data_IF_733791815866
#
_entry.id   IF_733791815866
#
_cell.length_a   1.000
_cell.length_b   1.000
_cell.length_c   1.000
_cell.angle_alpha   90.00
_cell.angle_beta   90.00
_cell.angle_gamma   90.00
#
_symmetry.space_group_name_H-M   'P 1'
#
loop_
_entity.id
_entity.type
_entity.pdbx_description
1 polymer ?
#
# COMPACT_ATOMS: atom_id res chain seq x y z
N UNK A 1 3.03 -3.31 -20.77
CA UNK A 1 3.35 -2.51 -19.60
C UNK A 1 2.05 -3.01 -18.87
N UNK A 2 2.36 -2.99 -17.64
CA UNK A 2 1.27 -3.78 -16.72
C UNK A 2 1.13 -2.04 -15.97
N UNK A 3 -0.46 -1.90 -15.52
CA UNK A 3 -1.37 -1.12 -15.25
C UNK A 3 -2.30 -1.09 -14.36
N UNK A 4 -1.85 -0.38 -13.06
CA UNK A 4 -3.28 -0.54 -12.44
C UNK A 4 -3.94 0.83 -12.81
N UNK A 5 -5.47 0.85 -12.53
CA UNK A 5 -6.16 1.69 -13.01
C UNK A 5 -7.49 1.97 -12.28
N UNK A 6 -8.11 3.42 -11.42
CA UNK A 6 -8.35 3.48 -10.41
C UNK A 6 -9.85 4.66 -11.13
N UNK A 7 -10.84 4.01 -10.97
CA UNK A 7 -12.13 4.99 -11.64
C UNK A 7 -13.20 5.02 -10.72
N UNK A 8 -12.94 6.51 -9.94
CA UNK A 8 -14.35 6.74 -9.73
C UNK A 8 -15.00 6.31 -8.28
N UNK A 9 -13.77 5.53 -7.52
CA UNK A 9 -13.65 4.87 -6.40
C UNK A 9 -14.78 5.63 -4.89
N UNK A 10 -16.05 5.09 -4.33
CA UNK A 10 -16.36 5.98 -3.77
C UNK A 10 -16.66 4.27 -2.58
N UNK A 11 -16.55 5.01 -1.66
CA UNK A 11 -16.98 4.03 -0.31
C UNK A 11 -17.41 5.14 0.99
N UNK A 12 -18.79 4.73 1.30
CA UNK A 12 -19.38 5.16 2.88
C UNK A 12 -19.73 4.11 3.82
N UNK A 13 -19.17 4.49 5.60
CA UNK A 13 -19.27 3.69 6.49
C UNK A 13 -20.64 4.11 6.80
N UNK A 14 -21.44 3.32 7.44
CA UNK A 14 -22.17 2.92 8.50
C UNK A 14 -21.35 3.38 9.87
N UNK A 15 -21.63 4.33 10.95
CA UNK A 15 -20.94 5.01 12.19
C UNK A 15 -22.10 4.94 13.31
N UNK A 16 -21.67 4.50 14.62
CA UNK A 16 -21.78 4.54 15.71
C UNK A 16 -22.69 6.13 16.31
N UNK A 17 -23.56 6.16 16.82
CA UNK A 17 -24.01 8.00 17.48
C UNK A 17 -23.27 8.11 17.99
N UNK A 18 -22.54 7.64 18.78
CA UNK A 18 -21.13 8.18 19.40
C UNK A 18 -20.13 8.69 18.56
N UNK A 19 -19.46 7.84 17.72
CA UNK A 19 -18.55 8.40 16.63
C UNK A 19 -19.23 9.39 15.78
N UNK A 20 -20.77 9.65 15.15
CA UNK A 20 -21.02 10.93 14.59
C UNK A 20 -20.93 11.63 15.25
N UNK A 21 -21.52 11.93 16.63
CA UNK A 21 -21.06 13.06 17.73
C UNK A 21 -20.39 13.50 17.85
N UNK A 22 -19.11 12.61 18.15
CA UNK A 22 -17.77 12.88 18.45
C UNK A 22 -16.98 13.79 16.72
N UNK A 23 -17.60 13.51 15.82
CA UNK A 23 -17.12 14.07 14.53
C UNK A 23 -17.93 14.92 13.93
N UNK A 24 -19.37 15.75 14.50
CA UNK A 24 -19.77 16.58 14.22
C UNK A 24 -20.87 16.29 12.77
N UNK A 25 -20.74 14.84 12.35
CA UNK A 25 -21.38 14.75 10.82
C UNK A 25 -22.93 14.78 11.55
N UNK A 26 -23.31 15.60 10.25
CA UNK A 26 -25.22 15.56 10.22
C UNK A 26 -25.69 14.36 10.08
N UNK A 27 -25.42 13.09 9.80
CA UNK A 27 -26.04 11.70 9.35
C UNK A 27 -24.83 10.73 10.38
N UNK A 28 -25.26 9.31 10.07
CA UNK A 28 -24.54 8.71 10.51
C UNK A 28 -23.75 7.89 9.50
N UNK A 29 -23.63 8.29 8.35
CA UNK A 29 -22.60 8.16 7.21
C UNK A 29 -21.78 8.79 7.45
N UNK A 30 -20.19 8.24 7.08
CA UNK A 30 -18.82 8.73 6.97
C UNK A 30 -18.64 8.68 5.21
N UNK A 31 -18.55 9.47 4.59
CA UNK A 31 -17.89 8.98 3.43
C UNK A 31 -16.16 8.90 3.36
N UNK A 32 -15.83 7.81 3.64
CA UNK A 32 -14.73 7.86 3.52
C UNK A 32 -13.65 7.89 2.07
N UNK A 33 -14.38 7.68 1.07
CA UNK A 33 -13.80 7.15 -0.48
C UNK A 33 -15.03 8.55 -1.06
N UNK A 34 -14.47 9.61 -1.72
CA UNK A 34 -15.78 9.92 -2.77
C UNK A 34 -14.65 10.69 -3.43
N UNK A 35 -14.88 9.54 -5.41
CA UNK A 35 -14.76 9.76 -6.60
C UNK A 35 -13.49 9.90 -6.44
N UNK A 36 -12.55 8.78 -6.13
CA UNK A 36 -10.78 8.82 -6.60
C UNK A 36 -10.76 8.10 -7.71
N UNK A 37 -10.19 8.84 -8.67
CA UNK A 37 -9.61 8.23 -9.66
C UNK A 37 -8.22 8.25 -10.23
N UNK A 38 -7.34 7.37 -10.43
CA UNK A 38 -5.83 7.60 -10.59
C UNK A 38 -5.54 6.24 -11.39
N UNK A 39 -3.73 6.44 -11.97
CA UNK A 39 -3.45 5.34 -12.98
C UNK A 39 -1.80 5.11 -12.33
N UNK A 40 -1.51 3.98 -12.28
CA UNK A 40 0.27 3.75 -12.04
C UNK A 40 0.34 2.51 -12.96
N UNK A 41 1.62 2.63 -13.19
CA UNK A 41 2.31 1.76 -14.36
C UNK A 41 3.36 1.10 -14.09
N UNK A 42 3.71 -0.27 -14.60
CA UNK A 42 4.69 -0.81 -14.19
C UNK A 42 6.11 -0.01 -14.73
N UNK A 43 7.36 -0.47 -13.19
CA UNK A 43 8.53 0.47 -13.04
C UNK A 43 8.21 1.71 -12.41
N UNK A 44 6.75 1.99 -11.32
CA UNK A 44 6.62 3.00 -11.16
C UNK A 44 6.08 3.04 -9.44
N UNK A 45 6.67 3.44 -8.96
CA UNK A 45 6.55 3.91 -7.31
C UNK A 45 5.42 5.37 -7.45
N UNK A 46 3.89 4.82 -7.07
CA UNK A 46 2.97 5.61 -6.93
C UNK A 46 2.58 6.03 -5.14
N UNK A 47 2.66 7.09 -4.87
CA UNK A 47 2.17 7.78 -3.45
C UNK A 47 1.11 7.88 -3.46
N UNK A 48 0.38 7.65 -2.40
CA UNK A 48 -1.18 8.22 -1.85
C UNK A 48 -0.57 8.63 -0.33
N UNK A 49 -0.72 10.22 -0.46
CA UNK A 49 -0.11 11.39 0.40
C UNK A 49 -1.46 11.50 1.27
N UNK A 50 -1.52 11.93 2.64
CA UNK A 50 -2.63 12.65 3.77
C UNK A 50 -2.51 12.37 4.65
N UNK A 51 -3.50 13.12 5.27
CA UNK A 51 -3.21 12.89 6.58
C UNK A 51 -4.37 11.85 7.24
N UNK A 52 -4.36 11.05 8.29
CA UNK A 52 -4.64 10.17 9.30
C UNK A 52 -6.42 10.75 9.22
N UNK A 53 -7.29 9.32 8.79
CA UNK A 53 -8.53 9.70 8.35
C UNK A 53 -8.88 10.39 6.91
N UNK A 54 -7.94 10.12 6.05
CA UNK A 54 -8.32 11.02 4.86
C UNK A 54 -8.43 9.93 3.33
N UNK A 55 -8.51 8.70 4.15
CA UNK A 55 -8.98 7.96 3.25
C UNK A 55 -7.96 6.61 3.22
N UNK A 56 -6.85 6.50 3.02
CA UNK A 56 -5.72 6.15 2.54
C UNK A 56 -5.85 4.58 2.34
N UNK A 57 -5.82 4.03 3.52
CA UNK A 57 -6.47 2.87 4.35
C UNK A 57 -7.47 2.26 3.33
N UNK A 58 -8.55 3.09 3.25
CA UNK A 58 -9.95 2.55 2.61
C UNK A 58 -9.48 2.22 1.23
N UNK A 59 -9.16 2.83 0.66
CA UNK A 59 -8.45 3.11 -0.43
C UNK A 59 -7.73 2.31 -1.04
N UNK A 60 -6.66 1.91 -0.34
CA UNK A 60 -5.57 0.35 -0.54
C UNK A 60 -6.47 -0.76 0.19
N UNK A 61 -7.61 -0.84 0.88
CA UNK A 61 -7.78 -2.35 0.98
C UNK A 61 -8.91 -2.10 -0.10
N UNK A 62 -9.92 -1.11 -1.30
CA UNK A 62 -10.37 -1.40 -2.26
C UNK A 62 -9.64 -1.87 -2.81
N UNK A 63 -8.50 -1.21 -3.18
CA UNK A 63 -7.14 -2.13 -4.56
C UNK A 63 -7.03 -3.39 -4.40
N UNK A 64 -7.08 -3.57 -2.64
CA UNK A 64 -6.29 -5.08 -2.26
C UNK A 64 -7.96 -5.70 -2.31
N UNK A 65 -9.09 -5.49 -2.92
CA UNK A 65 -10.25 -6.60 -3.06
C UNK A 65 -10.89 -6.68 -1.95
N UNK A 66 -10.23 -5.89 -0.12
CA UNK A 66 -10.79 -6.16 1.35
C UNK A 66 -11.95 -6.05 1.44
N UNK A 67 -12.19 -4.74 0.59
CA UNK A 67 -13.46 -3.98 0.60
C UNK A 67 -14.23 -3.37 -0.41
N UNK A 68 -14.87 -3.62 -0.61
CA UNK A 68 -16.06 -3.64 -2.06
C UNK A 68 -16.47 -1.80 -2.18
N UNK A 69 -16.29 -1.56 -3.22
CA UNK A 69 -16.45 0.00 -3.62
C UNK A 69 -18.16 -0.06 -3.61
N UNK A 70 -18.62 1.00 -3.15
CA UNK A 70 -20.02 1.15 -3.03
C UNK A 70 -20.35 1.99 -4.68
N UNK A 71 -19.47 2.77 -5.22
CA UNK A 71 -19.28 3.09 -6.88
C UNK A 71 -18.44 2.83 -7.36
N UNK A 72 -17.61 2.72 -8.29
CA UNK A 72 -16.28 2.95 -9.24
C UNK A 72 -15.78 1.59 -9.48
N UNK A 73 -14.47 1.17 -9.63
CA UNK A 73 -14.00 0.10 -10.00
C UNK A 73 -12.15 0.22 -10.30
N UNK A 74 -11.47 -0.75 -9.87
CA UNK A 74 -10.38 -1.16 -9.97
C UNK A 74 -10.14 -2.03 -10.91
N UNK A 75 -9.55 -1.73 -12.01
CA UNK A 75 -8.72 -2.73 -12.84
C UNK A 75 -6.94 -3.24 -13.05
N UNK A 76 -6.73 -4.06 -12.87
CA UNK A 76 -5.83 -4.75 -12.83
C UNK A 76 -5.53 -5.08 -14.26
N UNK A 77 -4.50 -4.49 -15.26
CA UNK A 77 -4.64 -4.24 -16.70
C UNK A 77 -6.37 -3.73 -17.21
N UNK A 78 -6.74 -5.11 -17.50
CA UNK A 78 -8.11 -5.27 -18.21
C UNK A 78 -9.23 -5.80 -16.92
N UNK A 79 -8.92 -6.39 -16.04
CA UNK A 79 -9.34 -7.11 -15.54
C UNK A 79 -9.60 -6.45 -14.12
N UNK A 80 -11.18 -6.57 -13.88
CA UNK A 80 -12.09 -5.75 -12.98
C UNK A 80 -11.96 -6.23 -11.49
N UNK A 81 -11.25 -5.32 -10.57
CA UNK A 81 -11.16 -6.19 -9.08
C UNK A 81 -12.89 -6.24 -8.50
N UNK A 82 -14.12 -5.56 -9.18
CA UNK A 82 -15.18 -5.42 -8.42
C UNK A 82 -15.98 -6.61 -9.38
N UNK A 83 -15.26 -7.37 -10.58
CA UNK A 83 -16.19 -8.16 -10.76
C UNK A 83 -15.81 -9.23 -10.59
N UNK A 84 -14.24 -9.72 -11.05
CA UNK A 84 -13.22 -10.70 -10.66
C UNK A 84 -12.30 -10.72 -9.92
N UNK A 85 -12.70 -10.48 -7.97
CA UNK A 85 -11.96 -10.41 -6.82
C UNK A 85 -10.76 -11.60 -7.22
N UNK A 86 -11.16 -12.60 -7.27
CA UNK A 86 -10.48 -13.92 -7.11
C UNK A 86 -9.18 -13.72 -8.08
N UNK A 87 -9.40 -13.35 -9.40
CA UNK A 87 -8.41 -13.57 -10.48
C UNK A 87 -7.56 -12.56 -10.21
N UNK A 88 -7.79 -11.40 -9.82
CA UNK A 88 -7.05 -9.94 -9.76
C UNK A 88 -6.47 -10.43 -8.20
N UNK A 89 -6.72 -10.98 -7.17
CA UNK A 89 -5.72 -11.25 -5.76
C UNK A 89 -4.57 -12.24 -6.21
N UNK A 90 -4.55 -13.13 -7.41
CA UNK A 90 -3.35 -13.91 -7.77
C UNK A 90 -2.38 -12.63 -8.47
N UNK A 91 -2.63 -11.71 -8.96
CA UNK A 91 -1.52 -10.42 -8.95
C UNK A 91 -1.00 -9.69 -8.55
N UNK A 92 -1.53 -9.52 -6.81
CA UNK A 92 -1.05 -8.66 -6.60
C UNK A 92 -0.72 -9.19 -4.89
N UNK A 93 0.70 -8.21 -4.08
CA UNK A 93 0.51 -8.37 -2.79
C UNK A 93 0.07 -7.20 -2.54
N UNK A 94 -0.64 -7.42 -1.17
CA UNK A 94 -1.09 -6.61 0.01
C UNK A 94 -0.33 -6.82 0.95
N UNK A 95 0.78 -5.73 1.78
CA UNK A 95 1.03 -5.81 2.85
C UNK A 95 0.92 -4.66 3.65
N UNK A 96 0.53 -5.28 5.19
CA UNK A 96 0.00 -3.89 6.17
C UNK A 96 1.56 -4.17 7.25
N UNK A 97 1.39 -3.20 7.97
CA UNK A 97 2.43 -3.19 9.37
C UNK A 97 2.07 -4.53 10.17
N UNK A 98 0.61 -5.12 9.71
CA UNK A 98 -0.25 -5.84 10.89
C UNK A 98 -0.42 -6.98 10.46
N UNK A 99 0.72 -7.65 9.52
CA UNK A 99 0.73 -8.85 9.00
C UNK A 99 1.19 -9.75 10.32
N UNK A 100 0.37 -10.33 10.48
CA UNK A 100 0.55 -11.94 11.91
C UNK A 100 0.89 -12.65 11.61
N UNK A 101 2.33 -12.73 11.45
CA UNK A 101 3.48 -14.50 11.04
C UNK A 101 2.72 -15.20 12.30
N UNK A 102 3.02 -16.50 11.67
CA UNK A 102 2.86 -17.77 12.92
C UNK A 102 4.17 -17.50 13.72
N UNK A 103 3.84 -17.10 14.74
CA UNK A 103 5.28 -16.93 15.89
C UNK A 103 5.37 -18.30 16.21
N UNK A 104 4.99 -19.23 16.39
CA UNK A 104 5.37 -20.57 16.45
C UNK A 104 6.40 -21.24 15.41
N UNK A 105 6.04 -21.20 13.75
CA UNK A 105 6.45 -21.17 12.90
C UNK A 105 8.36 -20.94 13.08
N UNK A 106 8.89 -20.80 11.27
CA UNK A 106 10.03 -20.91 11.03
C UNK A 106 9.48 -19.85 9.61
N UNK A 107 11.06 -18.85 9.03
CA UNK A 107 10.54 -18.03 7.54
C UNK A 107 10.59 -19.16 6.93
N UNK A 108 11.43 -20.38 6.96
CA UNK A 108 11.53 -21.56 6.20
C UNK A 108 10.37 -21.82 5.86
N UNK A 109 9.43 -22.71 6.96
CA UNK A 109 8.63 -23.17 6.79
C UNK A 109 7.38 -22.00 6.72
N UNK A 110 7.16 -20.80 6.55
CA UNK A 110 6.53 -20.00 6.20
C UNK A 110 6.22 -20.14 4.93
N UNK A 111 7.78 -19.77 4.29
CA UNK A 111 8.05 -19.60 2.84
C UNK A 111 7.27 -20.98 1.76
N UNK A 112 7.80 -22.24 2.93
CA UNK A 112 7.47 -23.37 1.99
C UNK A 112 5.87 -23.79 1.88
N UNK A 113 5.16 -23.19 3.20
CA UNK A 113 3.45 -23.01 3.20
C UNK A 113 2.96 -22.37 2.17
N UNK A 114 2.63 -20.92 1.79
CA UNK A 114 3.20 -20.18 0.85
C UNK A 114 3.23 -20.39 -0.22
N UNK A 115 4.22 -21.04 -0.75
CA UNK A 115 4.75 -21.56 -2.27
C UNK A 115 3.69 -22.84 -2.41
N UNK A 116 3.73 -23.63 -1.44
CA UNK A 116 2.59 -24.79 -1.69
C UNK A 116 1.06 -24.53 -1.83
N UNK A 117 0.00 -22.83 -1.10
CA UNK A 117 -0.41 -22.55 -1.26
C UNK A 117 -1.05 -22.01 -2.50
N UNK A 118 0.00 -21.52 -3.10
CA UNK A 118 0.36 -20.13 -4.38
C UNK A 118 0.53 -21.52 -5.39
N UNK A 119 0.65 -23.04 -5.57
CA UNK A 119 0.74 -23.82 -6.11
C UNK A 119 2.27 -23.53 -6.98
N UNK A 120 3.47 -22.96 -6.44
CA UNK A 120 4.45 -22.75 -7.11
C UNK A 120 5.11 -24.19 -7.31
N UNK A 121 5.85 -24.66 -8.48
CA UNK A 121 6.17 -25.70 -9.25
C UNK A 121 7.85 -25.54 -7.64
N UNK A 122 8.16 -26.86 -7.51
CA UNK A 122 9.21 -27.19 -6.59
C UNK A 122 10.66 -26.45 -6.44
N UNK A 123 10.90 -26.76 -7.54
CA UNK A 123 12.11 -26.75 -8.04
C UNK A 123 12.38 -24.59 -8.13
N UNK A 124 11.27 -23.87 -8.93
CA UNK A 124 10.93 -22.75 -8.74
C UNK A 124 10.96 -22.36 -7.69
N UNK A 125 10.24 -22.93 -6.24
CA UNK A 125 9.93 -22.25 -5.48
C UNK A 125 11.42 -22.33 -4.35
N UNK A 126 12.03 -23.47 -4.53
CA UNK A 126 13.48 -23.82 -4.13
C UNK A 126 14.05 -22.42 -4.42
N UNK A 127 14.26 -22.29 -5.70
CA UNK A 127 15.59 -21.56 -6.31
C UNK A 127 15.07 -20.18 -6.05
N UNK A 128 13.90 -20.09 -6.07
CA UNK A 128 13.32 -18.34 -5.47
C UNK A 128 13.41 -18.02 -3.77
N UNK A 129 13.43 -19.20 -3.33
CA UNK A 129 13.77 -19.04 -1.70
C UNK A 129 15.42 -19.11 -1.36
N UNK A 130 16.04 -19.25 -1.94
CA UNK A 130 17.68 -18.89 -2.07
C UNK A 130 17.60 -17.70 -2.30
N UNK A 131 17.22 -17.10 -3.39
CA UNK A 131 17.53 -15.90 -3.99
C UNK A 131 16.74 -15.05 -2.96
N UNK A 132 15.31 -14.94 -2.94
CA UNK A 132 14.59 -14.01 -1.83
C UNK A 132 15.22 -13.96 -0.39
N UNK A 133 15.85 -15.03 0.10
CA UNK A 133 16.21 -15.15 1.43
C UNK A 133 17.95 -14.76 1.45
N UNK A 134 18.77 -14.80 0.71
CA UNK A 134 19.81 -14.12 0.41
C UNK A 134 19.79 -12.47 0.22
N UNK A 135 18.72 -12.10 -0.46
CA UNK A 135 18.66 -10.60 -0.94
C UNK A 135 18.20 -10.09 0.62
N UNK A 136 17.55 -10.90 1.16
CA UNK A 136 17.12 -10.01 2.42
C UNK A 136 17.92 -10.52 3.70
N UNK A 137 18.76 -10.76 3.56
CA UNK A 137 19.77 -11.77 4.64
C UNK A 137 18.80 -11.99 5.71
N UNK A 138 18.05 -13.16 5.29
CA UNK A 138 17.33 -13.93 5.86
C UNK A 138 17.95 -15.25 6.31
N UNK A 139 18.78 -15.84 5.30
CA UNK A 139 19.37 -17.52 5.18
C UNK A 139 20.09 -17.83 6.67
N UNK A 140 20.25 -16.65 7.34
CA UNK A 140 21.17 -17.08 9.04
C UNK A 140 20.33 -16.80 10.22
N UNK A 141 18.74 -16.98 9.30
CA UNK A 141 18.14 -17.16 10.58
C UNK A 141 16.45 -18.04 10.34
N UNK A 142 16.60 -18.07 9.15
CA UNK A 142 15.61 -18.96 8.70
C UNK A 142 14.91 -20.35 9.32
N UNK A 143 15.73 -20.28 9.81
CA UNK A 143 14.82 -21.95 10.57
C UNK A 143 15.00 -21.37 12.16
N UNK A 144 15.18 -19.98 12.50
CA UNK A 144 14.79 -20.02 13.77
C UNK A 144 13.39 -19.70 14.14
N UNK A 145 12.40 -19.68 15.24
CA UNK A 145 11.25 -19.40 15.30
C UNK A 145 10.76 -17.68 15.30
N UNK A 146 10.12 -17.61 14.50
CA UNK A 146 9.27 -15.86 14.31
C UNK A 146 9.37 -15.34 15.84
N UNK A 147 8.77 -16.16 16.75
CA UNK A 147 8.98 -15.12 17.96
C UNK A 147 10.32 -14.80 18.84
N UNK A 148 11.10 -15.73 18.67
CA UNK A 148 12.85 -15.03 18.68
C UNK A 148 13.27 -13.91 17.87
N UNK A 149 12.59 -13.41 16.93
CA UNK A 149 13.14 -12.52 16.08
C UNK A 149 12.94 -11.42 15.93
N UNK A 150 13.91 -10.14 16.08
CA UNK A 150 13.55 -8.63 16.29
C UNK A 150 12.16 -8.67 15.47
N UNK A 151 11.87 -7.57 15.44
CA UNK A 151 10.84 -6.51 14.73
C UNK A 151 11.01 -6.61 13.43
N UNK A 152 12.46 -5.88 13.22
CA UNK A 152 12.78 -5.79 11.66
C UNK A 152 13.22 -7.32 10.94
N UNK A 153 13.47 -8.29 12.04
CA UNK A 153 13.49 -9.57 11.37
C UNK A 153 12.37 -10.06 10.18
N UNK A 154 11.33 -10.00 11.70
CA UNK A 154 10.26 -10.15 10.83
C UNK A 154 9.59 -9.56 9.95
N UNK A 155 9.77 -8.33 10.16
CA UNK A 155 9.34 -7.23 9.09
C UNK A 155 9.71 -8.10 7.63
N UNK A 156 11.34 -8.38 7.50
CA UNK A 156 12.06 -9.04 6.42
C UNK A 156 10.95 -10.19 5.55
N UNK A 157 10.83 -11.20 6.78
CA UNK A 157 9.66 -12.11 6.64
C UNK A 157 9.02 -12.03 5.51
N UNK A 158 7.95 -11.79 6.37
CA UNK A 158 6.67 -10.60 6.21
C UNK A 158 7.17 -10.20 4.56
N UNK A 159 7.56 -9.30 4.48
CA UNK A 159 7.89 -8.96 2.66
C UNK A 159 8.56 -10.08 1.98
N UNK A 160 9.74 -10.67 2.03
CA UNK A 160 9.55 -12.00 1.39
C UNK A 160 8.31 -13.29 0.91
N UNK A 161 7.43 -12.97 2.40
CA UNK A 161 6.24 -14.34 2.11
C UNK A 161 5.69 -13.38 0.95
N UNK A 162 4.82 -12.02 1.22
CA UNK A 162 3.95 -11.37 0.72
C UNK A 162 4.17 -11.71 -1.08
N UNK A 163 5.52 -11.48 -1.55
CA UNK A 163 6.45 -11.81 -2.83
C UNK A 163 6.20 -13.02 -3.51
N UNK A 164 6.29 -13.70 -2.96
CA UNK A 164 6.51 -15.72 -3.37
C UNK A 164 6.01 -16.01 -4.52
N UNK A 165 4.90 -15.52 -4.27
CA UNK A 165 3.89 -15.71 -6.05
C UNK A 165 4.20 -14.78 -7.29
N UNK A 166 5.28 -14.07 -7.28
CA UNK A 166 6.21 -12.61 -8.08
C UNK A 166 5.28 -12.28 -8.47
N UNK A 167 4.18 -10.84 -8.07
CA UNK A 167 3.14 -10.39 -7.84
C UNK A 167 3.51 -9.41 -8.70
N UNK A 168 2.77 -8.38 -10.04
CA UNK A 168 2.81 -7.65 -10.79
C UNK A 168 2.72 -6.02 -10.35
N UNK A 169 1.47 -6.61 -9.08
CA UNK A 169 1.22 -5.58 -8.73
C UNK A 169 1.49 -5.88 -6.46
N UNK A 170 2.40 -4.18 -6.54
CA UNK A 170 2.37 -4.35 -4.90
C UNK A 170 1.61 -2.98 -4.38
N UNK A 171 1.10 -3.52 -2.87
CA UNK A 171 0.15 -2.49 -2.76
C UNK A 171 0.57 -2.39 -1.20
N UNK A 172 1.15 -1.15 -0.21
CA UNK A 172 2.13 -1.24 0.86
C UNK A 172 0.91 -0.22 1.42
N UNK A 173 0.08 -0.05 2.42
CA UNK A 173 -0.16 0.64 3.66
C UNK A 173 0.30 0.60 4.98
N UNK A 174 0.90 1.88 4.67
CA UNK A 174 1.92 2.55 6.07
C UNK A 174 3.20 1.89 5.89
N UNK A 175 3.75 1.48 5.23
CA UNK A 175 5.26 0.41 5.32
C UNK A 175 6.44 0.62 6.25
N UNK A 176 6.51 1.86 6.53
CA UNK A 176 7.22 2.14 7.11
C UNK A 176 7.01 2.66 8.96
N UNK A 177 5.59 2.70 9.04
CA UNK A 177 5.06 2.84 10.74
C UNK A 177 5.09 2.31 11.01
N UNK A 178 5.86 2.68 12.74
CA UNK A 178 6.33 2.12 14.05
C UNK A 178 7.41 1.23 13.47
N UNK A 179 8.29 1.52 12.55
CA UNK A 179 9.30 0.85 12.16
C UNK A 179 10.87 1.60 13.12
N UNK A 180 12.13 1.00 13.82
CA UNK A 180 12.98 1.78 13.74
C UNK A 180 13.88 1.71 12.30
N UNK A 181 14.69 2.99 12.53
CA UNK A 181 15.55 3.89 11.13
C UNK A 181 16.16 2.53 10.22
N UNK A 182 16.38 1.16 10.46
CA UNK A 182 17.07 -0.11 10.23
C UNK A 182 16.29 -0.73 9.11
N UNK A 183 14.71 -1.16 10.19
CA UNK A 183 13.64 -1.69 9.51
C UNK A 183 13.30 -0.82 8.20
N UNK A 184 13.00 0.16 8.30
CA UNK A 184 12.67 1.46 7.54
C UNK A 184 13.23 1.70 6.37
N UNK A 185 14.57 1.46 6.58
CA UNK A 185 15.38 1.25 5.66
C UNK A 185 15.21 0.02 4.35
N UNK A 186 15.34 -0.97 5.24
CA UNK A 186 15.25 -2.36 4.37
C UNK A 186 13.75 -1.89 3.67
N UNK A 187 12.77 -1.93 4.18
CA UNK A 187 11.48 -1.48 3.49
C UNK A 187 11.59 -0.62 2.30
N UNK A 188 12.33 0.67 2.45
CA UNK A 188 12.74 1.75 1.20
C UNK A 188 13.54 0.68 0.16
N UNK A 189 14.45 -0.34 0.98
CA UNK A 189 15.52 -0.77 -0.63
C UNK A 189 14.44 -1.78 -1.02
N UNK A 190 13.37 -2.60 -0.26
CA UNK A 190 12.62 -3.41 -1.22
C UNK A 190 11.96 -2.58 -2.32
N UNK A 191 11.05 -1.70 -1.49
CA UNK A 191 9.85 -1.13 -2.84
C UNK A 191 11.24 -0.26 -3.75
N UNK A 192 12.05 0.33 -3.73
CA UNK A 192 13.00 0.42 -4.81
C UNK A 192 13.66 -0.64 -5.89
N UNK A 193 13.84 -2.40 -5.00
CA UNK A 193 14.02 -2.97 -5.59
C UNK A 193 13.15 -3.72 -6.60
N UNK A 194 11.57 -3.34 -6.07
CA UNK A 194 10.30 -4.00 -6.75
C UNK A 194 10.41 -3.27 -7.79
N UNK A 195 10.67 -1.75 -7.98
CA UNK A 195 10.65 -1.04 -9.19
C UNK A 195 11.41 -1.00 -9.68
N UNK A 196 13.04 -1.89 -9.39
CA UNK A 196 13.75 -1.74 -10.82
C UNK A 196 13.39 -3.00 -11.37
N UNK A 197 12.69 -4.42 -10.98
CA UNK A 197 12.29 -5.12 -11.63
C UNK A 197 10.92 -5.15 -11.81
N UNK A 198 10.25 -4.11 -12.40
CA UNK A 198 9.60 -3.28 -13.35
C UNK A 198 8.27 -3.87 -12.68
N UNK A 199 8.03 -4.26 -11.06
CA UNK A 199 6.32 -3.66 -10.74
C UNK A 199 6.27 -2.34 -10.70
N UNK A 200 4.75 -2.54 -10.36
CA UNK A 200 3.88 -1.44 -9.93
C UNK A 200 3.70 -1.70 -8.82
N UNK A 201 4.09 -0.54 -8.17
CA UNK A 201 4.16 -0.11 -6.80
C UNK A 201 3.20 0.91 -6.43
N UNK A 202 2.44 0.89 -5.45
CA UNK A 202 1.76 1.72 -5.05
C UNK A 202 1.99 1.36 -2.81
N UNK A 203 2.07 2.92 -2.39
CA UNK A 203 2.26 3.09 -1.07
C UNK A 203 1.31 4.02 -0.72
N UNK A 204 0.60 3.65 0.56
CA UNK A 204 -0.07 4.75 1.53
C UNK A 204 0.88 6.03 2.32
N UNK A 205 0.61 6.74 2.60
CA UNK A 205 1.85 6.82 3.91
C UNK A 205 1.07 8.46 3.95
N UNK A 206 1.98 9.13 5.25
CA UNK A 206 1.70 10.27 6.03
C UNK A 206 2.62 10.95 5.92
N UNK A 207 4.18 10.38 5.66
CA UNK A 207 5.58 10.81 5.82
C UNK A 207 5.77 11.25 4.71
N UNK A 208 6.13 12.02 4.66
CA UNK A 208 6.50 13.02 2.96
C UNK A 208 8.41 12.64 2.56
N UNK A 209 9.24 12.49 4.22
CA UNK A 209 10.50 11.77 3.55
C UNK A 209 10.40 10.43 2.83
N UNK A 210 9.28 9.81 3.48
CA UNK A 210 9.43 8.43 2.48
C UNK A 210 8.65 8.53 1.13
N UNK A 211 7.98 9.03 0.68
CA UNK A 211 7.40 9.88 -0.70
C UNK A 211 8.78 10.48 -1.58
N UNK A 212 9.30 11.18 -0.72
CA UNK A 212 10.32 11.69 -1.83
C UNK A 212 11.63 10.83 -1.66
N UNK A 213 11.56 10.10 -1.22
CA UNK A 213 12.74 8.97 -1.34
C UNK A 213 12.30 8.16 -2.84
N UNK A 214 10.89 7.34 -2.56
CA UNK A 214 10.80 6.36 -2.86
C UNK A 214 9.64 6.27 -4.35
N UNK A 215 9.13 7.65 -4.34
CA UNK A 215 7.96 7.99 -5.48
C UNK A 215 8.35 8.38 -6.31
N UNK A 216 7.89 8.09 -7.97
CA UNK A 216 8.13 9.37 -9.04
C UNK A 216 6.92 9.90 -9.47
N UNK A 217 5.76 9.71 -9.07
CA UNK A 217 4.51 10.37 -8.35
C UNK A 217 3.73 10.25 -7.38
N UNK A 218 2.89 11.29 -6.76
CA UNK A 218 1.93 10.98 -6.08
C UNK A 218 0.60 11.64 -6.32
N UNK A 219 -0.70 11.18 -5.08
CA UNK A 219 -1.87 11.96 -5.10
C UNK A 219 -1.63 11.73 -3.50
N UNK A 220 -2.45 13.35 -3.64
CA UNK A 220 -2.65 13.58 -2.18
C UNK A 220 -3.73 13.93 -1.99
N UNK A 221 -4.13 13.46 -0.60
CA UNK A 221 -5.90 12.87 -0.60
C UNK A 221 -6.19 13.89 0.54
N UNK A 222 -7.57 14.55 0.69
CA UNK A 222 -7.87 15.22 1.67
C UNK A 222 -9.06 14.83 1.89
N UNK A 223 -10.02 14.28 2.86
CA UNK A 223 -11.43 14.02 3.25
C UNK A 223 -12.10 13.08 2.02
N UNK A 224 -11.31 12.69 1.86
CA UNK A 224 -11.72 11.50 0.74
C UNK A 224 -11.35 11.51 -0.54
N UNK A 225 -11.29 12.64 -1.40
CA UNK A 225 -10.91 13.19 -2.54
C UNK A 225 -9.59 13.47 -2.70
N UNK A 226 -9.03 12.88 -4.21
CA UNK A 226 -7.86 13.79 -4.76
C UNK A 226 -7.69 15.01 -4.78
N UNK A 227 -6.66 15.64 -3.90
CA UNK A 227 -7.03 17.22 -4.51
C UNK A 227 -5.64 17.82 -5.57
N UNK A 228 -4.62 17.04 -5.68
CA UNK A 228 -3.85 16.88 -6.77
C UNK A 228 -3.19 15.79 -6.95
N UNK A 229 -2.48 14.93 -8.09
CA UNK A 229 -1.91 13.55 -8.89
C UNK A 229 -0.80 14.48 -9.89
N UNK A 230 0.04 14.30 -9.79
CA UNK A 230 1.51 14.79 -10.29
C UNK A 230 2.43 13.81 -9.69
N UNK A 231 3.93 14.21 -11.33
CA UNK A 231 5.48 13.62 -10.46
C UNK A 231 5.73 14.48 -9.08
N UNK A 232 6.47 13.76 -8.68
CA UNK A 232 6.96 14.39 -7.51
C UNK A 232 7.25 16.25 -7.96
N UNK A 233 8.38 16.07 -8.69
CA UNK A 233 9.08 17.34 -9.17
C UNK A 233 7.62 18.67 -9.80
N UNK A 234 6.55 18.00 -10.02
CA UNK A 234 5.51 19.08 -10.36
C UNK A 234 5.20 19.35 -8.76
N UNK A 235 4.64 18.60 -8.30
CA UNK A 235 3.97 18.68 -6.96
C UNK A 235 5.39 19.68 -6.05
N UNK A 236 6.46 19.09 -6.25
CA UNK A 236 7.36 20.38 -4.87
C UNK A 236 7.18 21.59 -5.68
N UNK A 237 6.99 22.07 -7.22
CA UNK A 237 7.96 23.31 -8.04
C UNK A 237 9.21 24.53 -7.19
N UNK A 238 10.22 23.34 -6.44
CA UNK A 238 11.36 23.66 -5.98
C UNK A 238 11.18 23.26 -4.65
N UNK A 239 10.20 23.25 -3.86
CA UNK A 239 9.47 23.40 -2.64
C UNK A 239 10.28 22.29 -1.93
N UNK A 240 9.93 21.63 -0.11
CA UNK A 240 9.55 20.65 -0.29
C UNK A 240 7.86 20.13 0.28
N UNK A 241 8.19 18.39 -0.67
CA UNK A 241 7.31 18.11 -0.80
C UNK A 241 5.69 18.51 0.93
N UNK A 242 6.17 18.36 2.12
CA UNK A 242 5.56 19.23 2.66
C UNK A 242 5.35 20.43 2.88
N UNK A 243 5.65 21.32 2.79
CA UNK A 243 5.52 23.27 2.06
C UNK A 243 4.36 22.80 0.75
N UNK A 244 4.73 21.74 0.07
CA UNK A 244 3.96 22.12 -1.12
C UNK A 244 2.34 21.18 -0.73
N UNK A 245 2.51 20.46 0.22
CA UNK A 245 1.03 19.83 0.64
C UNK A 245 0.50 20.78 1.84
N UNK A 246 0.98 21.63 2.73
CA UNK A 246 0.45 22.99 3.11
C UNK A 246 -0.44 23.78 2.56
N UNK A 247 0.25 23.95 1.26
CA UNK A 247 -0.48 25.24 0.28
C UNK A 247 -1.30 24.50 -0.06
N UNK A 248 -1.36 22.74 -1.05
CA UNK A 248 -2.76 22.25 -1.42
C UNK A 248 -3.51 22.38 -0.44
N UNK A 249 -3.49 21.73 1.31
CA UNK A 249 -4.56 21.34 2.06
C UNK A 249 -5.50 23.08 2.58
N UNK A 250 -4.05 24.14 2.65
CA UNK A 250 -4.48 25.84 2.65
C UNK A 250 -6.17 25.78 1.48
N UNK A 251 -5.13 25.68 0.09
CA UNK A 251 -6.24 25.86 -0.71
C UNK A 251 -7.74 25.19 -0.99
N UNK A 252 -7.23 24.14 -0.47
CA UNK A 252 -8.66 22.74 -0.39
C UNK A 252 -9.48 23.63 0.93
N UNK A 253 -9.23 23.72 1.55
CA UNK A 253 -9.85 24.06 3.06
C UNK A 253 -10.55 25.70 3.10
N UNK A 254 -9.97 26.51 2.11
CA UNK A 254 -10.67 27.77 1.83
C UNK A 254 -11.45 27.94 0.82
N UNK A 255 -11.85 26.73 -0.32
CA UNK A 255 -12.85 26.16 -1.26
C UNK A 255 -13.65 25.60 -0.54
N UNK A 256 -13.79 24.98 0.49
CA UNK A 256 -14.47 24.31 0.75
C UNK A 256 -15.31 25.08 2.17
N UNK A 257 -14.34 26.26 3.05
CA UNK A 257 -15.18 27.41 3.47
C UNK A 257 -15.82 28.55 3.00
N UNK A 258 -15.35 29.08 1.72
CA UNK A 258 -15.81 29.51 0.61
C UNK A 258 -17.03 29.36 -0.19
N UNK A 259 -17.53 27.91 -0.01
CA UNK A 259 -18.53 27.44 -1.03
C UNK A 259 -19.64 27.42 -0.10
N UNK A 260 -19.94 28.52 0.76
CA UNK A 260 -21.45 28.12 1.06
C UNK A 260 -22.08 29.78 1.18
#
# INVERSE_FOLDING_TARGET
MEILRVENLVKTFQISKAQQKKLDLPSNKKVAVDGISFETHSGEVFGILGPNGAGKTTTMRMLATLIKPDKGDVFYNDISAVKSPEEVRAKFAFLTTDLKLDMKSTASIMYDFFAELYHIPKETALKRKEELFENFGITSYADTKISKLSQGMRQKVSLVISVIHNPQFIIFDEPTNGLDIIAAKDVRDFILQMKEEGKCVIISTHLFDLVERVCDRAAMIIDGKIVVNDTLENLKQGKSLEDAFYEFYTDYRAKEQGGN
#
